data_IF_690405760891
#
_entry.id   IF_690405760891
#
_cell.length_a   1.000
_cell.length_b   1.000
_cell.length_c   1.000
_cell.angle_alpha   90.00
_cell.angle_beta   90.00
_cell.angle_gamma   90.00
#
_symmetry.space_group_name_H-M   'P 1'
#
loop_
_entity.id
_entity.type
_entity.pdbx_description
1 polymer ?
#
# COMPACT_ATOMS: atom_id res chain seq x y z
N UNK A 1 -9.15 -22.45 19.12
CA UNK A 1 -9.93 -22.67 18.33
C UNK A 1 -10.54 -21.29 17.86
N UNK A 2 -11.69 -21.30 16.88
CA UNK A 2 -12.39 -19.95 16.71
C UNK A 2 -12.40 -19.14 18.18
N UNK A 3 -12.46 -19.59 19.11
CA UNK A 3 -13.19 -18.99 20.55
C UNK A 3 -11.57 -17.91 20.48
N UNK A 4 -10.52 -18.04 20.17
CA UNK A 4 -9.67 -17.01 20.29
C UNK A 4 -9.19 -16.42 19.57
N UNK A 5 -10.21 -15.88 18.55
CA UNK A 5 -10.01 -14.68 17.71
C UNK A 5 -10.86 -13.18 17.75
N UNK A 6 -9.72 -12.47 18.30
CA UNK A 6 -10.44 -11.37 18.63
C UNK A 6 -10.64 -9.90 17.26
N UNK A 7 -11.37 -9.42 17.62
CA UNK A 7 -11.55 -8.37 15.83
C UNK A 7 -11.12 -7.05 16.37
N UNK A 8 -9.49 -7.51 15.39
CA UNK A 8 -8.60 -6.10 15.52
C UNK A 8 -9.19 -4.82 14.98
N UNK A 9 -10.18 -4.52 14.04
CA UNK A 9 -10.32 -3.33 13.29
C UNK A 9 -12.28 -3.79 12.92
N UNK A 10 -12.79 -2.55 13.33
CA UNK A 10 -14.05 -2.62 12.63
C UNK A 10 -14.36 -1.59 11.61
N UNK A 11 -15.60 -1.32 10.54
CA UNK A 11 -15.93 -0.60 10.03
C UNK A 11 -16.54 0.70 11.21
N UNK A 12 -15.85 1.80 10.89
CA UNK A 12 -16.35 3.16 11.66
C UNK A 12 -15.56 3.16 12.79
N UNK A 13 -14.29 2.43 13.32
CA UNK A 13 -12.98 2.58 13.77
C UNK A 13 -12.34 3.65 13.17
N UNK A 14 -11.87 4.58 14.10
CA UNK A 14 -10.74 5.92 14.15
C UNK A 14 -9.68 4.79 13.25
N UNK A 15 -9.49 5.15 11.94
CA UNK A 15 -7.96 4.88 11.45
C UNK A 15 -7.34 5.92 10.75
N UNK A 16 -5.89 5.39 10.60
CA UNK A 16 -5.22 6.75 9.74
C UNK A 16 -4.65 6.29 8.47
N UNK A 17 -5.31 6.67 7.04
CA UNK A 17 -4.90 6.62 5.96
C UNK A 17 -3.86 7.29 5.28
N UNK A 18 -2.59 6.28 5.17
CA UNK A 18 -1.74 6.25 4.26
C UNK A 18 -1.34 7.00 3.59
N UNK A 19 -1.34 7.91 2.44
CA UNK A 19 -0.80 8.83 1.59
C UNK A 19 0.65 8.78 0.83
N UNK A 20 1.17 8.06 -0.08
CA UNK A 20 2.53 8.02 -0.90
C UNK A 20 2.45 9.29 -1.72
N UNK A 21 3.18 9.88 -1.29
CA UNK A 21 3.38 11.33 -2.74
C UNK A 21 4.19 10.59 -3.17
N UNK A 22 3.98 11.20 -4.86
CA UNK A 22 4.79 11.29 -5.84
C UNK A 22 6.29 10.95 -6.00
N UNK A 23 6.80 11.63 -5.18
CA UNK A 23 8.14 11.79 -4.89
C UNK A 23 8.71 11.40 -3.46
N UNK A 24 10.11 11.70 -3.44
CA UNK A 24 10.83 10.46 -2.16
C UNK A 24 11.11 9.20 -2.67
N UNK A 25 11.40 8.73 -1.13
CA UNK A 25 12.14 6.98 -1.61
C UNK A 25 10.98 6.27 -0.03
N UNK A 26 10.71 4.94 -1.01
CA UNK A 26 9.90 3.95 -0.43
C UNK A 26 10.57 3.47 0.76
N UNK A 27 11.94 3.65 0.75
CA UNK A 27 12.96 3.21 1.75
C UNK A 27 12.77 2.90 2.73
N UNK A 28 12.74 1.50 3.83
CA UNK A 28 11.62 1.56 4.91
C UNK A 28 12.50 2.23 5.59
N UNK A 29 13.56 2.96 6.04
CA UNK A 29 13.74 3.87 7.41
C UNK A 29 12.92 4.85 7.01
N UNK A 30 12.35 5.60 5.75
CA UNK A 30 11.67 6.59 5.69
C UNK A 30 10.51 6.69 6.09
N UNK A 31 9.85 5.43 5.97
CA UNK A 31 8.65 5.26 6.05
C UNK A 31 8.75 4.87 7.43
N UNK A 32 9.17 4.43 8.01
CA UNK A 32 9.09 3.86 9.83
C UNK A 32 9.39 5.40 10.15
N UNK A 33 10.22 6.25 9.81
CA UNK A 33 9.91 7.75 10.25
C UNK A 33 8.97 8.13 9.90
N UNK A 34 8.27 8.15 9.14
CA UNK A 34 6.76 8.64 8.60
C UNK A 34 5.65 8.41 9.80
N UNK A 35 5.56 6.76 9.90
CA UNK A 35 4.80 5.79 10.80
C UNK A 35 5.37 6.28 12.27
N UNK A 36 6.16 6.77 12.61
CA UNK A 36 6.81 7.34 14.10
C UNK A 36 6.04 8.70 14.32
N UNK A 37 5.97 9.30 13.41
CA UNK A 37 6.11 10.73 13.46
C UNK A 37 4.41 10.99 13.66
N UNK A 38 3.91 10.32 13.49
CA UNK A 38 1.90 10.35 13.06
C UNK A 38 1.94 9.37 14.43
N UNK A 39 1.75 8.46 14.50
CA UNK A 39 1.52 8.29 16.00
C UNK A 39 1.93 8.70 17.55
N UNK A 40 3.17 8.82 17.05
CA UNK A 40 3.47 10.47 18.63
C UNK A 40 2.25 11.61 18.35
N UNK A 41 2.01 12.08 16.90
CA UNK A 41 1.59 13.42 16.78
C UNK A 41 -0.12 13.35 17.22
N UNK A 42 -0.30 12.42 16.45
CA UNK A 42 -2.06 11.95 16.50
C UNK A 42 -2.65 12.23 17.81
N UNK A 43 -2.01 11.47 18.50
CA UNK A 43 -2.61 11.40 20.01
C UNK A 43 -2.75 12.91 20.84
N UNK A 44 -1.83 13.56 20.40
CA UNK A 44 -1.71 14.85 20.86
C UNK A 44 -2.07 16.04 20.38
N UNK A 45 -2.78 16.19 18.93
CA UNK A 45 -3.68 16.84 18.51
C UNK A 45 -5.03 16.28 18.26
N UNK A 46 -4.74 15.20 18.78
CA UNK A 46 -6.49 14.40 18.48
C UNK A 46 -6.46 13.31 20.04
N UNK A 47 -6.77 13.65 21.10
CA UNK A 47 -6.28 12.75 22.27
C UNK A 47 -7.77 12.37 22.65
N UNK A 48 -8.88 12.51 22.42
CA UNK A 48 -10.35 11.72 21.90
C UNK A 48 -10.14 10.24 21.34
N UNK A 49 -9.42 10.39 20.17
CA UNK A 49 -9.27 9.36 19.03
C UNK A 49 -8.70 8.64 19.66
N UNK A 50 -8.86 6.99 19.29
CA UNK A 50 -8.16 5.97 19.53
C UNK A 50 -7.79 5.64 18.08
N UNK A 51 -6.96 5.78 17.54
CA UNK A 51 -6.07 5.09 16.45
C UNK A 51 -6.28 3.69 16.33
N UNK A 52 -6.67 2.57 15.52
CA UNK A 52 -7.05 1.12 15.53
C UNK A 52 -6.26 0.90 14.88
N UNK A 53 -5.76 1.12 13.61
CA UNK A 53 -4.97 0.53 12.32
C UNK A 53 -5.05 2.25 11.46
N UNK A 54 -3.47 1.24 10.60
CA UNK A 54 -3.10 2.35 9.61
C UNK A 54 -3.36 1.83 8.25
N UNK A 55 -4.06 2.17 7.50
CA UNK A 55 -4.41 1.79 6.42
C UNK A 55 -3.87 2.55 5.28
N UNK A 56 -3.66 1.80 4.19
CA UNK A 56 -3.34 2.16 2.77
C UNK A 56 -4.05 1.53 1.54
N UNK A 57 -4.54 2.18 0.55
CA UNK A 57 -5.54 2.18 -0.73
C UNK A 57 -4.32 2.16 -1.41
N UNK A 58 -3.89 1.45 -2.51
CA UNK A 58 -3.06 1.91 -3.57
C UNK A 58 -3.13 0.57 -3.86
N UNK A 59 -2.88 1.43 -5.17
CA UNK A 59 -2.33 -0.03 -6.82
C UNK A 59 -1.22 -1.20 -5.83
N UNK A 60 -0.63 0.12 -5.25
CA UNK A 60 1.20 -0.98 -4.38
C UNK A 60 0.65 -2.27 -3.70
N UNK A 61 -0.62 -2.24 -3.37
CA UNK A 61 -1.81 -3.14 -2.12
C UNK A 61 -2.24 -4.05 -3.21
N UNK A 62 -1.80 -3.75 -4.39
CA UNK A 62 -2.25 -5.23 -5.28
C UNK A 62 -1.45 -6.04 -4.70
N UNK A 63 -2.08 -7.61 -4.24
CA UNK A 63 -1.42 -9.14 -3.92
C UNK A 63 -0.64 -9.40 -5.63
N UNK A 64 -1.24 -8.45 -6.99
CA UNK A 64 -0.35 -9.14 -7.68
C UNK A 64 1.48 -8.46 -8.05
N UNK A 65 1.49 -7.51 -7.22
CA UNK A 65 2.93 -6.76 -7.34
C UNK A 65 4.21 -7.61 -7.40
N UNK A 66 4.07 -8.53 -7.04
CA UNK A 66 4.97 -9.75 -6.60
C UNK A 66 5.08 -10.50 -7.98
N UNK A 67 3.94 -10.72 -8.69
CA UNK A 67 4.27 -11.04 -10.34
C UNK A 67 5.20 -10.17 -11.29
N UNK A 68 5.22 -8.71 -11.31
CA UNK A 68 5.54 -8.00 -11.89
C UNK A 68 6.40 -6.92 -11.47
N UNK A 69 6.63 -6.98 -10.26
CA UNK A 69 8.08 -6.27 -9.09
C UNK A 69 9.21 -7.84 -8.60
N UNK A 70 10.42 -7.03 -8.92
CA UNK A 70 11.37 -8.68 -8.81
C UNK A 70 12.35 -7.96 -7.34
N UNK A 71 12.34 -8.60 -6.56
CA UNK A 71 13.45 -8.37 -5.33
C UNK A 71 14.62 -8.24 -5.88
N UNK A 72 15.43 -7.14 -5.03
CA UNK A 72 14.60 -6.49 -3.61
C UNK A 72 14.46 -5.06 -4.10
N UNK A 73 13.16 -4.33 -3.67
CA UNK A 73 12.19 -3.76 -4.22
C UNK A 73 11.66 -3.29 -2.94
N UNK A 74 11.90 -1.79 -2.76
CA UNK A 74 11.29 -0.90 -1.73
C UNK A 74 10.15 -0.91 -1.66
N UNK A 75 9.27 -1.38 -3.22
CA UNK A 75 7.83 -1.16 -2.83
C UNK A 75 7.26 -2.86 -2.22
N UNK A 76 8.25 -3.75 -2.34
CA UNK A 76 7.43 -5.05 -1.92
C UNK A 76 7.48 -4.91 -0.35
N UNK A 77 8.80 -4.40 0.13
CA UNK A 77 9.37 -4.20 1.16
C UNK A 77 7.93 -3.51 2.06
N UNK A 78 7.78 -2.06 1.49
CA UNK A 78 6.54 -1.69 1.62
C UNK A 78 5.48 -2.12 1.99
N UNK A 79 4.78 -2.75 1.02
CA UNK A 79 3.80 -3.75 0.98
C UNK A 79 4.04 -4.75 1.88
N UNK A 80 4.60 -5.50 2.12
CA UNK A 80 4.95 -6.60 3.06
C UNK A 80 5.07 -6.19 4.92
N UNK A 81 5.05 -5.17 5.26
CA UNK A 81 4.98 -4.51 6.25
C UNK A 81 3.42 -3.96 6.72
N UNK A 82 2.49 -4.50 5.41
CA UNK A 82 0.93 -4.59 5.66
C UNK A 82 -0.19 -6.07 5.48
N UNK A 83 -0.85 -6.21 6.35
CA UNK A 83 -1.81 -7.32 5.93
C UNK A 83 -2.65 -6.79 5.10
N UNK A 84 -2.72 -7.55 3.55
CA UNK A 84 -3.66 -7.23 2.48
C UNK A 84 -4.84 -7.85 1.93
N UNK A 85 -5.78 -6.85 1.70
CA UNK A 85 -7.32 -7.27 1.57
C UNK A 85 -7.56 -6.52 0.36
N UNK A 86 -8.98 -7.00 -0.15
CA UNK A 86 -9.59 -6.71 -1.87
C UNK A 86 -10.36 -5.18 -1.53
N UNK A 87 -9.85 -4.32 -2.47
CA UNK A 87 -11.34 -3.17 -2.94
C UNK A 87 -11.87 -3.55 -3.78
N UNK A 88 -12.73 -3.12 -4.01
CA UNK A 88 -13.23 -2.54 -5.67
C UNK A 88 -12.93 -1.51 -6.61
N UNK A 89 -12.09 -1.97 -7.45
CA UNK A 89 -11.25 -1.45 -8.13
C UNK A 89 -10.86 -1.81 -9.46
N UNK A 90 -11.33 0.01 -10.55
CA UNK A 90 -11.36 -0.53 -11.63
C UNK A 90 -10.09 -0.90 -12.42
N UNK A 91 -9.32 -0.57 -12.17
CA UNK A 91 -7.80 -1.44 -12.74
C UNK A 91 -6.81 -0.60 -13.22
N UNK A 92 -7.61 0.62 -13.23
CA UNK A 92 -7.15 1.63 -14.08
C UNK A 92 -5.41 2.54 -13.14
N UNK A 93 -5.99 2.70 -11.95
CA UNK A 93 -4.75 3.84 -11.35
C UNK A 93 -3.41 3.54 -11.34
N UNK A 94 -3.36 2.34 -11.98
CA UNK A 94 -1.53 2.36 -11.88
C UNK A 94 -0.46 2.67 -13.34
N UNK A 95 -2.02 2.45 -14.31
CA UNK A 95 -1.03 3.00 -15.37
C UNK A 95 -0.43 4.97 -15.20
N UNK A 96 -1.64 5.25 -14.18
CA UNK A 96 -1.56 6.67 -14.35
C UNK A 96 -0.41 7.45 -13.38
N UNK A 97 -0.28 6.20 -12.40
CA UNK A 97 1.43 6.39 -11.51
C UNK A 97 2.36 5.83 -12.25
N UNK A 98 2.29 5.14 -12.48
CA UNK A 98 3.25 4.19 -13.55
C UNK A 98 3.62 5.31 -15.02
N UNK A 99 2.93 5.20 -15.79
CA UNK A 99 3.25 5.56 -17.07
C UNK A 99 3.02 7.83 -17.13
N UNK A 100 2.39 7.87 -16.10
CA UNK A 100 1.91 9.33 -16.10
C UNK A 100 1.56 10.35 -17.06
N UNK A 101 0.99 9.09 -18.05
CA UNK A 101 -0.29 9.51 -19.33
C UNK A 101 -1.69 9.11 -19.46
N UNK A 102 -2.65 9.17 -19.99
CA UNK A 102 -3.74 8.66 -20.30
C UNK A 102 -3.26 7.51 -21.27
N UNK A 103 -3.85 5.82 -21.15
CA UNK A 103 -3.23 5.28 -22.29
C UNK A 103 -4.74 4.92 -23.02
N UNK A 104 -4.99 5.20 -23.88
CA UNK A 104 -5.55 5.10 -25.19
C UNK A 104 -4.63 3.54 -25.80
N UNK A 105 -3.75 2.97 -25.85
CA UNK A 105 -3.10 1.82 -26.65
C UNK A 105 -2.35 1.10 -25.73
N UNK A 106 -1.92 -0.03 -25.05
CA UNK A 106 -1.49 -0.80 -24.56
C UNK A 106 -0.26 -1.06 -24.88
N UNK A 107 -0.21 -1.25 -26.39
CA UNK A 107 0.66 -1.45 -27.20
C UNK A 107 2.11 -0.60 -27.48
N UNK A 108 1.50 0.66 -26.84
CA UNK A 108 2.56 1.89 -26.98
C UNK A 108 3.03 2.54 -26.05
N UNK A 109 3.09 1.04 -24.44
CA UNK A 109 3.21 1.93 -23.65
C UNK A 109 4.93 2.04 -23.35
N UNK A 110 5.14 2.39 -22.54
CA UNK A 110 6.60 2.57 -22.59
C UNK A 110 7.45 1.27 -21.63
N UNK A 111 8.82 1.27 -22.05
CA UNK A 111 9.30 -0.38 -21.05
C UNK A 111 10.55 0.34 -20.62
N UNK A 112 10.82 1.44 -20.45
CA UNK A 112 12.19 2.51 -19.54
C UNK A 112 12.56 1.26 -18.76
N UNK A 113 11.59 1.08 -17.65
CA UNK A 113 11.97 0.40 -16.21
C UNK A 113 11.44 -1.01 -16.23
N UNK A 114 12.15 -2.03 -15.64
CA UNK A 114 10.93 -3.23 -15.38
C UNK A 114 10.01 -3.03 -14.82
N UNK A 115 9.39 -2.45 -14.01
CA UNK A 115 7.79 -2.05 -13.93
C UNK A 115 7.12 -2.46 -15.51
N UNK A 116 7.86 -0.82 -15.67
CA UNK A 116 6.96 -0.81 -16.70
C UNK A 116 6.69 -1.65 -18.33
N UNK A 117 7.79 -2.84 -18.13
CA UNK A 117 8.05 -3.37 -19.55
C UNK A 117 6.92 -5.08 -18.93
N UNK A 118 6.96 -5.24 -17.49
CA UNK A 118 6.40 -6.43 -17.00
C UNK A 118 4.73 -5.88 -17.10
N UNK A 119 4.30 -4.68 -16.41
CA UNK A 119 3.20 -3.90 -16.62
C UNK A 119 2.72 -4.81 -17.97
N UNK A 120 3.13 -3.33 -18.94
CA UNK A 120 2.85 -4.05 -20.50
C UNK A 120 2.44 -5.71 -20.68
N UNK A 121 3.39 -6.25 -20.35
CA UNK A 121 3.64 -7.82 -21.13
C UNK A 121 2.00 -8.34 -20.42
N UNK A 122 1.85 -7.95 -18.86
CA UNK A 122 0.67 -8.72 -18.42
C UNK A 122 -0.50 -8.13 -19.03
N UNK A 123 -0.48 -6.92 -19.56
CA UNK A 123 -1.25 -5.75 -19.85
C UNK A 123 -2.14 -5.98 -21.44
N UNK A 124 -0.78 -6.83 -22.25
CA UNK A 124 -0.73 -7.22 -23.81
C UNK A 124 -1.43 -9.02 -23.63
N UNK A 125 -1.41 -9.57 -22.35
CA UNK A 125 -1.48 -10.66 -22.32
C UNK A 125 -3.22 -10.98 -21.54
N UNK A 126 -3.87 -9.75 -21.60
CA UNK A 126 -5.00 -9.75 -21.38
C UNK A 126 -5.44 -9.78 -20.13
N UNK A 127 -4.20 -9.89 -19.53
CA UNK A 127 -4.85 -10.07 -17.64
C UNK A 127 -4.69 -8.75 -16.75
N UNK A 128 -6.23 -8.46 -16.12
CA UNK A 128 -6.18 -7.06 -15.64
C UNK A 128 -4.98 -7.01 -14.39
N UNK A 129 -4.72 -5.68 -14.11
CA UNK A 129 -4.55 -5.42 -12.57
C UNK A 129 -5.44 -4.82 -11.86
N UNK A 130 -5.58 -4.62 -10.49
CA UNK A 130 -6.18 -4.84 -9.63
C UNK A 130 -5.85 -3.26 -8.63
N UNK A 131 -6.42 -2.32 -8.08
CA UNK A 131 -5.95 -1.84 -6.36
C UNK A 131 -6.46 -2.81 -5.21
N UNK A 132 -5.22 -2.60 -4.16
CA UNK A 132 -5.84 -3.29 -3.09
C UNK A 132 -5.36 -2.09 -2.01
N UNK A 133 -5.75 -2.93 -0.62
CA UNK A 133 -5.27 -2.42 0.43
C UNK A 133 -4.58 -3.03 1.46
N UNK A 134 -4.06 -2.41 2.49
CA UNK A 134 -3.20 -2.70 3.76
C UNK A 134 -3.73 -2.33 4.68
N UNK A 135 -3.57 -2.77 5.71
CA UNK A 135 -4.22 -2.51 7.05
C UNK A 135 -2.93 -3.02 8.31
N UNK A 136 -2.12 -2.55 9.15
CA UNK A 136 -1.46 -2.39 9.86
C UNK A 136 -2.07 -2.08 10.98
N UNK A 137 -2.57 -3.07 12.64
CA UNK A 137 -3.22 -2.75 13.06
C UNK A 137 -2.31 -2.46 14.54
N UNK A 138 -2.94 -1.13 14.96
CA UNK A 138 -2.06 -0.44 16.11
C UNK A 138 -2.94 -0.76 17.73
N UNK A 139 -1.91 -1.33 18.00
CA UNK A 139 -1.95 -1.84 19.43
C UNK A 139 -1.03 -1.15 20.56
N UNK A 140 -1.41 -0.49 21.66
CA UNK A 140 -1.10 0.13 22.44
C UNK A 140 0.10 0.84 21.90
N UNK A 141 -0.57 1.85 21.38
CA UNK A 141 0.09 3.27 20.37
C UNK A 141 1.07 2.79 19.19
N UNK A 142 1.17 1.56 19.62
CA UNK A 142 2.16 0.67 18.16
C UNK A 142 2.10 0.28 17.35
N UNK A 143 2.95 -0.48 16.24
CA UNK A 143 2.18 -1.47 15.08
C UNK A 143 3.49 -1.79 14.68
N UNK A 144 3.53 -2.91 13.68
CA UNK A 144 4.43 -3.20 12.87
C UNK A 144 5.67 -2.48 12.43
N UNK A 145 4.24 -1.27 11.64
CA UNK A 145 5.19 -0.64 10.87
C UNK A 145 6.63 0.09 11.37
N UNK A 146 6.21 0.59 12.16
CA UNK A 146 7.39 1.24 13.26
C UNK A 146 8.64 0.15 14.05
N UNK A 147 7.96 -0.73 14.52
CA UNK A 147 9.20 -1.49 15.12
C UNK A 147 10.10 -2.30 13.97
N UNK A 148 9.45 -2.89 12.49
CA UNK A 148 10.24 -3.44 12.00
C UNK A 148 10.27 -5.16 12.29
N UNK A 149 10.51 -5.96 11.16
CA UNK A 149 11.06 -7.33 11.47
C UNK A 149 11.97 -7.65 11.94
#
# INVERSE_FOLDING_TARGET
SKEEWEISVRKQDPILLVHIPRRGSLKAEFCRESYRNVLEFVPRCFPATHIKAIVCHSWMMSGQMDEVVEAPSNLLDFQNNYTLYPLSSQGTAIFSFVFHRPVENHADLPENTRLEKAMKERTLAGIPFYEGGGVSVVKNGTCSLVEGD
#
